data_IF_717434303273
#
_entry.id   IF_717434303273
#
_cell.length_a   1.000
_cell.length_b   1.000
_cell.length_c   1.000
_cell.angle_alpha   90.00
_cell.angle_beta   90.00
_cell.angle_gamma   90.00
#
_symmetry.space_group_name_H-M   'P 1'
#
loop_
_entity.id
_entity.type
_entity.pdbx_description
1 polymer ?
#
# COMPACT_ATOMS: atom_id res chain seq x y z
N UNK A 1 -13.92 -7.11 -24.61
CA UNK A 1 -13.83 -7.92 -23.14
C UNK A 1 -15.11 -7.62 -22.31
N UNK A 2 -15.76 -8.56 -22.32
CA UNK A 2 -17.29 -8.29 -21.30
C UNK A 2 -17.14 -7.86 -19.78
N UNK A 3 -17.87 -7.52 -19.46
CA UNK A 3 -18.22 -6.88 -18.14
C UNK A 3 -17.80 -8.33 -17.10
N UNK A 4 -18.40 -9.18 -17.75
CA UNK A 4 -18.33 -10.43 -16.83
C UNK A 4 -17.08 -11.21 -16.35
N UNK A 5 -16.11 -10.54 -17.98
CA UNK A 5 -14.71 -11.17 -17.84
C UNK A 5 -13.83 -10.16 -16.98
N UNK A 6 -14.29 -8.90 -17.18
CA UNK A 6 -13.33 -8.05 -15.87
C UNK A 6 -13.67 -8.27 -14.76
N UNK A 7 -14.40 -8.59 -14.77
CA UNK A 7 -14.97 -8.95 -13.07
C UNK A 7 -14.18 -10.35 -12.71
N UNK A 8 -14.04 -11.47 -13.34
CA UNK A 8 -12.96 -12.62 -13.40
C UNK A 8 -12.09 -12.36 -13.19
N UNK A 9 -11.10 -11.21 -14.34
CA UNK A 9 -10.24 -10.88 -13.91
C UNK A 9 -10.08 -10.58 -12.48
N UNK A 10 -10.70 -9.26 -12.00
CA UNK A 10 -10.58 -8.44 -10.89
C UNK A 10 -10.17 -9.29 -9.85
N UNK A 11 -11.12 -10.34 -9.56
CA UNK A 11 -11.21 -11.07 -8.63
C UNK A 11 -9.61 -12.16 -8.73
N UNK A 12 -9.45 -12.58 -9.67
CA UNK A 12 -8.58 -13.32 -9.95
C UNK A 12 -7.40 -12.34 -9.89
N UNK A 13 -6.98 -11.24 -9.68
CA UNK A 13 -6.07 -10.62 -9.90
C UNK A 13 -5.76 -9.93 -8.28
N UNK A 14 -6.85 -9.94 -7.46
CA UNK A 14 -7.49 -9.49 -5.88
C UNK A 14 -6.49 -10.60 -5.20
N UNK A 15 -7.03 -11.58 -5.35
CA UNK A 15 -6.50 -13.23 -4.67
C UNK A 15 -4.81 -13.12 -5.12
N UNK A 16 -4.71 -12.72 -6.11
CA UNK A 16 -3.11 -13.50 -6.25
C UNK A 16 -1.86 -12.43 -5.59
N UNK A 17 -2.50 -10.99 -5.51
CA UNK A 17 -2.11 -10.46 -4.90
C UNK A 17 -2.21 -10.37 -3.17
N UNK A 18 -3.49 -10.78 -2.84
CA UNK A 18 -3.58 -10.99 -1.34
C UNK A 18 -2.39 -12.40 -0.97
N UNK A 19 -2.37 -13.31 -1.53
CA UNK A 19 -1.36 -14.15 -1.47
C UNK A 19 0.34 -13.70 -1.36
N UNK A 20 0.62 -13.17 -2.02
CA UNK A 20 1.69 -12.61 -2.22
C UNK A 20 2.14 -11.49 -1.03
N UNK A 21 1.40 -11.01 -0.64
CA UNK A 21 1.54 -10.20 0.62
C UNK A 21 2.14 -10.86 1.92
N UNK A 22 2.94 -10.28 2.40
CA UNK A 22 3.08 -10.54 3.79
C UNK A 22 2.06 -10.44 4.80
N UNK A 23 1.76 -11.32 5.55
CA UNK A 23 0.64 -11.16 6.87
C UNK A 23 0.28 -9.83 7.82
N UNK A 24 0.72 -8.89 7.68
CA UNK A 24 1.04 -7.92 8.38
C UNK A 24 0.20 -7.09 6.73
N UNK A 25 0.67 -7.03 6.21
CA UNK A 25 0.09 -6.06 5.12
C UNK A 25 -1.19 -6.74 5.04
N UNK A 26 -1.40 -7.80 4.21
CA UNK A 26 -2.70 -8.35 3.91
C UNK A 26 -3.96 -7.97 5.05
N UNK A 27 -3.49 -8.33 6.51
CA UNK A 27 -4.53 -8.06 7.51
C UNK A 27 -5.22 -6.75 7.20
N UNK A 28 -4.16 -5.65 6.59
CA UNK A 28 -5.03 -4.25 6.44
C UNK A 28 -5.30 -3.61 5.33
N UNK A 29 -5.75 -4.54 4.38
CA UNK A 29 -6.91 -4.88 3.03
C UNK A 29 -7.72 -6.15 3.60
N UNK A 30 -7.78 -6.47 3.56
CA UNK A 30 -9.08 -7.85 3.62
C UNK A 30 -10.11 -6.92 3.37
N UNK A 31 -10.17 -5.51 3.76
CA UNK A 31 -11.73 -5.55 3.62
C UNK A 31 -12.20 -4.81 1.78
N UNK A 32 -10.87 -4.91 1.13
CA UNK A 32 -11.45 -4.03 0.01
C UNK A 32 -11.83 -5.17 -0.91
N UNK A 33 -13.22 -4.84 -1.56
CA UNK A 33 -13.64 -5.55 -2.35
C UNK A 33 -13.28 -5.83 -3.90
N UNK A 34 -12.62 -4.26 -4.27
CA UNK A 34 -12.44 -4.95 -6.02
C UNK A 34 -10.87 -4.35 -5.74
N UNK A 35 -10.35 -4.39 -7.07
CA UNK A 35 -8.17 -4.21 -7.46
C UNK A 35 -8.59 -2.83 -7.24
N UNK A 36 -9.29 -1.97 -7.02
CA UNK A 36 -9.53 -0.17 -7.44
C UNK A 36 -8.79 0.09 -5.54
N UNK A 37 -9.82 -0.44 -5.09
CA UNK A 37 -9.85 -0.28 -3.57
C UNK A 37 -8.89 -1.21 -2.88
N UNK A 38 -8.19 -2.14 -3.30
CA UNK A 38 -7.10 -2.69 -2.78
C UNK A 38 -5.88 -1.87 -3.06
N UNK A 39 -5.77 -1.35 -4.26
CA UNK A 39 -4.87 -0.73 -4.87
C UNK A 39 -4.63 1.21 -3.67
N UNK A 40 -5.74 1.36 -3.51
CA UNK A 40 -5.82 2.47 -2.68
C UNK A 40 -5.93 2.61 -1.37
N UNK A 41 -5.59 1.09 -0.88
CA UNK A 41 -5.57 0.65 0.64
C UNK A 41 -4.07 0.53 0.52
N UNK A 42 -3.43 0.07 0.12
CA UNK A 42 -1.70 -0.19 -0.18
C UNK A 42 -1.50 1.57 -0.59
N UNK A 43 -2.07 2.48 -1.37
CA UNK A 43 -1.23 3.45 -1.73
C UNK A 43 -1.44 4.16 -0.36
N UNK A 44 -2.52 4.14 0.37
CA UNK A 44 -2.78 4.65 1.62
C UNK A 44 -1.77 4.63 2.72
N UNK A 45 -1.54 3.00 2.81
CA UNK A 45 -0.90 2.53 4.17
C UNK A 45 0.56 2.97 3.93
N UNK A 46 0.94 3.16 2.49
CA UNK A 46 2.49 3.09 2.60
C UNK A 46 2.86 4.81 2.82
N UNK A 47 2.05 5.87 1.87
CA UNK A 47 1.98 7.11 1.75
C UNK A 47 1.90 7.77 2.91
N UNK A 48 0.86 7.31 3.92
CA UNK A 48 0.55 8.24 5.40
C UNK A 48 1.77 7.95 6.02
N UNK A 49 2.72 6.74 6.86
CA UNK A 49 3.71 7.05 6.92
C UNK A 49 5.13 7.40 6.36
N UNK A 50 4.94 7.12 5.07
CA UNK A 50 6.08 8.00 4.49
C UNK A 50 6.21 9.56 4.25
N UNK A 51 4.94 10.01 4.15
CA UNK A 51 4.85 11.92 4.83
C UNK A 51 5.27 11.97 6.21
N UNK A 52 5.08 11.33 6.79
CA UNK A 52 5.53 11.52 8.15
C UNK A 52 7.05 10.91 8.23
N UNK A 53 7.89 9.71 8.01
CA UNK A 53 8.90 9.51 8.15
C UNK A 53 9.78 10.46 7.31
N UNK A 54 9.42 11.21 6.19
CA UNK A 54 9.76 11.96 4.97
C UNK A 54 10.18 13.67 6.09
N UNK A 55 9.21 14.27 7.12
CA UNK A 55 9.48 15.27 8.01
C UNK A 55 10.25 15.15 9.08
N UNK A 56 9.69 13.57 9.68
CA UNK A 56 10.54 12.72 10.31
C UNK A 56 12.41 13.05 9.94
N UNK A 57 12.52 12.56 8.63
CA UNK A 57 14.17 11.97 8.14
C UNK A 57 14.56 13.91 7.92
N UNK A 58 13.93 14.76 7.45
CA UNK A 58 14.47 15.98 7.59
C UNK A 58 14.36 16.78 8.28
N UNK A 59 13.89 16.72 10.31
CA UNK A 59 14.03 17.12 10.87
C UNK A 59 15.00 16.37 11.91
N UNK A 60 15.23 14.96 11.43
CA UNK A 60 16.68 14.21 11.85
C UNK A 60 17.62 14.78 11.18
N UNK A 61 17.76 15.15 10.04
CA UNK A 61 18.81 15.62 9.32
C UNK A 61 19.52 17.24 9.60
N UNK A 62 18.41 17.88 9.77
CA UNK A 62 18.69 19.16 10.13
C UNK A 62 19.14 19.24 11.57
N UNK A 63 18.67 18.65 12.39
CA UNK A 63 18.89 18.72 13.97
C UNK A 63 20.31 17.76 13.97
N UNK A 64 20.61 16.87 12.83
CA UNK A 64 21.97 16.23 13.30
C UNK A 64 23.22 17.39 12.35
N UNK A 65 23.84 18.11 13.47
CA UNK A 65 24.88 18.88 13.23
C UNK A 65 25.79 17.71 12.67
N UNK A 66 26.28 18.00 11.52
CA UNK A 66 27.77 17.16 11.19
C UNK A 66 28.56 17.68 11.75
N UNK A 67 28.75 16.95 12.82
CA UNK A 67 29.87 17.16 13.88
C UNK A 67 30.96 16.51 12.86
N UNK A 68 31.92 17.87 12.57
CA UNK A 68 33.22 17.95 11.65
C UNK A 68 34.05 17.07 12.75
#
# INVERSE_FOLDING_TARGET
MTDEEWKILDRKALGSIRLSLAASVALNITEAATMVELMKSLANLYEKPSASNKVYLMKKLFNSKMQE
#
